data_IF_493075171886
#
_entry.id   IF_493075171886
#
_cell.length_a   1.000
_cell.length_b   1.000
_cell.length_c   1.000
_cell.angle_alpha   90.00
_cell.angle_beta   90.00
_cell.angle_gamma   90.00
#
_symmetry.space_group_name_H-M   'P 1'
#
loop_
_entity.id
_entity.type
_entity.pdbx_description
1 polymer ?
#
# COMPACT_ATOMS: atom_id res chain seq x y z
N UNK A 1 14.50 -39.01 -8.30
CA UNK A 1 13.79 -38.00 -8.67
C UNK A 1 12.84 -37.78 -7.41
N UNK A 2 12.45 -38.12 -7.19
CA UNK A 2 10.99 -37.56 -5.52
C UNK A 2 11.29 -37.55 -4.41
N UNK A 3 12.22 -37.22 -4.16
CA UNK A 3 13.26 -36.54 -2.45
C UNK A 3 13.46 -35.53 -3.06
N UNK A 4 13.59 -34.77 -4.29
CA UNK A 4 14.05 -33.16 -4.07
C UNK A 4 12.45 -31.88 -3.95
N UNK A 5 11.38 -32.44 -4.40
CA UNK A 5 9.91 -32.06 -4.37
C UNK A 5 9.39 -31.84 -2.99
N UNK A 6 9.88 -32.33 -2.11
CA UNK A 6 9.21 -32.56 -0.60
C UNK A 6 9.98 -31.31 0.16
N UNK A 7 11.22 -30.59 -0.48
CA UNK A 7 11.82 -29.47 0.68
C UNK A 7 11.33 -28.40 -0.08
N UNK A 8 10.85 -27.83 -1.25
CA UNK A 8 10.40 -26.76 -1.21
C UNK A 8 9.12 -26.24 -0.76
N UNK A 9 8.28 -27.20 -0.68
CA UNK A 9 6.76 -26.99 0.17
C UNK A 9 6.92 -26.53 1.72
N UNK A 10 7.58 -25.85 2.23
CA UNK A 10 7.94 -25.64 3.75
C UNK A 10 8.09 -24.38 3.50
N UNK A 11 8.60 -23.44 2.42
CA UNK A 11 8.59 -22.36 2.40
C UNK A 11 7.38 -21.75 2.31
N UNK A 12 6.59 -21.06 3.85
CA UNK A 12 5.49 -20.77 3.89
C UNK A 12 6.10 -19.06 3.44
N UNK A 13 5.03 -18.64 3.01
CA UNK A 13 5.17 -17.25 1.95
C UNK A 13 6.04 -16.23 3.14
N UNK A 14 7.41 -15.73 2.52
CA UNK A 14 8.00 -15.25 3.13
C UNK A 14 8.08 -13.44 3.36
N UNK A 15 6.61 -13.46 2.33
CA UNK A 15 6.03 -12.05 1.80
C UNK A 15 6.29 -11.05 3.33
N UNK A 16 7.80 -10.62 3.68
CA UNK A 16 7.42 -9.79 5.08
C UNK A 16 7.36 -8.69 4.01
N UNK A 17 6.23 -7.45 4.49
CA UNK A 17 5.89 -6.55 4.60
C UNK A 17 6.74 -5.18 3.66
N UNK A 18 6.65 -5.68 2.44
CA UNK A 18 7.85 -4.73 1.68
C UNK A 18 6.89 -3.94 0.64
N UNK A 19 5.68 -3.53 1.02
CA UNK A 19 5.06 -2.95 0.27
C UNK A 19 4.99 -1.22 1.08
N UNK A 20 5.51 -0.79 1.54
CA UNK A 20 6.14 0.88 1.82
C UNK A 20 5.21 1.88 0.72
N UNK A 21 4.52 1.60 0.69
CA UNK A 21 3.64 2.81 0.19
C UNK A 21 3.70 4.39 1.22
N UNK A 22 4.69 5.17 0.76
CA UNK A 22 4.26 6.72 1.08
C UNK A 22 3.93 7.98 -0.21
N UNK A 23 3.67 8.70 0.19
CA UNK A 23 3.11 9.88 -0.53
C UNK A 23 4.05 10.51 -1.45
N UNK A 24 4.70 9.14 -3.04
CA UNK A 24 5.02 10.00 -3.77
C UNK A 24 4.31 10.75 -4.85
N UNK A 25 3.23 9.06 -5.45
CA UNK A 25 2.52 9.53 -7.01
C UNK A 25 1.03 10.21 -6.15
N UNK A 26 0.64 10.10 -4.96
CA UNK A 26 -0.99 10.28 -4.56
C UNK A 26 -1.47 10.45 -3.30
N UNK A 27 -2.23 9.50 -3.08
CA UNK A 27 -3.16 9.43 -1.65
C UNK A 27 -2.46 7.68 -0.82
N UNK A 28 -2.14 7.07 -1.86
CA UNK A 28 -1.85 5.44 -1.73
C UNK A 28 -1.03 5.20 -0.27
N UNK A 29 -1.67 4.72 0.63
CA UNK A 29 -1.21 4.01 1.96
C UNK A 29 -0.48 2.52 2.18
N UNK A 30 -1.44 1.71 1.53
CA UNK A 30 -1.74 0.07 1.59
C UNK A 30 -2.25 -0.54 0.28
N UNK A 31 -2.03 -1.72 -0.02
CA UNK A 31 -2.50 -2.53 -0.93
C UNK A 31 -3.83 -3.12 -0.37
N UNK A 32 -4.27 -3.49 -1.07
CA UNK A 32 -5.16 -5.38 -0.75
C UNK A 32 -3.81 -6.46 -0.64
N UNK A 33 -3.57 -7.40 0.00
CA UNK A 33 -2.61 -8.08 -0.12
C UNK A 33 -3.23 -9.80 -1.03
N UNK A 34 -3.30 -9.78 -2.00
CA UNK A 34 -3.50 -10.60 -2.93
C UNK A 34 -2.89 -12.12 -2.95
N UNK A 35 -1.95 -11.59 -2.35
CA UNK A 35 -1.07 -12.77 -1.81
C UNK A 35 -1.22 -13.75 -1.00
N UNK A 36 -2.29 -13.05 -0.30
CA UNK A 36 -3.07 -14.06 1.22
C UNK A 36 -3.63 -15.26 0.56
N UNK A 37 -4.30 -15.05 -0.29
CA UNK A 37 -5.30 -16.13 -1.26
C UNK A 37 -4.36 -17.26 -1.82
N UNK A 38 -3.35 -16.97 -1.83
CA UNK A 38 -2.18 -17.93 -2.20
C UNK A 38 -1.61 -18.96 -1.25
N UNK A 39 -1.60 -18.09 0.11
CA UNK A 39 -0.96 -18.70 1.21
C UNK A 39 -1.66 -20.68 1.43
N UNK A 40 -1.21 -21.43 1.82
CA UNK A 40 -1.77 -22.77 2.32
C UNK A 40 -2.79 -22.48 3.69
N UNK A 41 -3.90 -23.31 3.65
CA UNK A 41 -4.84 -23.62 4.66
C UNK A 41 -5.59 -22.26 5.09
N UNK A 42 -6.63 -22.53 6.01
CA UNK A 42 -6.64 -21.35 7.14
C UNK A 42 -5.54 -20.06 7.37
N UNK A 43 -5.94 -19.21 7.73
CA UNK A 43 -4.67 -18.06 8.08
C UNK A 43 -5.39 -16.72 8.46
N UNK A 44 -4.81 -16.38 9.05
CA UNK A 44 -5.33 -14.93 10.12
C UNK A 44 -4.12 -14.14 10.53
N UNK A 45 -4.48 -12.70 10.00
CA UNK A 45 -3.50 -12.27 10.24
C UNK A 45 -3.51 -10.65 10.47
N UNK A 46 -2.81 -10.47 11.55
CA UNK A 46 -2.81 -8.94 12.12
C UNK A 46 -1.65 -8.49 11.74
N UNK A 47 -1.94 -7.02 11.11
CA UNK A 47 -0.62 -6.34 11.01
C UNK A 47 -0.69 -4.94 11.37
N UNK A 48 0.35 -4.24 11.86
CA UNK A 48 0.59 -2.96 12.50
C UNK A 48 1.99 -2.04 11.77
N UNK A 49 1.28 -1.28 11.27
CA UNK A 49 2.81 -0.29 11.01
C UNK A 49 2.44 1.12 10.93
N UNK A 50 3.96 1.78 11.22
CA UNK A 50 3.88 3.00 11.90
C UNK A 50 4.85 3.86 11.03
N UNK A 51 5.19 4.69 10.16
CA UNK A 51 5.56 5.67 9.43
C UNK A 51 5.53 7.23 10.07
N UNK A 52 7.04 7.12 10.44
CA UNK A 52 7.53 8.73 10.69
C UNK A 52 8.07 9.11 9.38
N UNK A 53 8.00 10.69 9.09
CA UNK A 53 8.49 11.53 8.11
C UNK A 53 9.09 12.14 8.22
N UNK A 54 10.51 12.77 7.54
CA UNK A 54 10.68 14.08 7.41
C UNK A 54 10.62 14.89 5.55
N UNK A 55 9.25 15.85 5.82
CA UNK A 55 9.04 16.39 4.84
C UNK A 55 8.93 18.03 5.22
N UNK A 56 10.09 18.82 4.89
CA UNK A 56 9.92 19.94 4.57
C UNK A 56 10.88 20.55 3.73
N UNK A 57 10.67 22.11 3.41
CA UNK A 57 11.38 23.09 2.74
C UNK A 57 11.32 24.56 3.90
N UNK A 58 12.11 25.38 2.92
CA UNK A 58 12.40 26.80 4.35
C UNK A 58 11.39 27.66 3.90
N UNK A 59 10.57 27.48 3.03
CA UNK A 59 9.52 28.39 2.64
C UNK A 59 7.98 28.69 3.41
N UNK A 60 7.25 27.52 3.23
CA UNK A 60 6.25 27.12 3.48
C UNK A 60 6.29 26.20 4.58
N UNK A 61 7.10 25.71 4.96
CA UNK A 61 7.33 24.58 6.14
C UNK A 61 8.24 25.44 7.49
N UNK A 62 8.67 26.11 6.81
CA UNK A 62 9.94 26.93 7.89
C UNK A 62 10.72 25.69 8.21
N UNK A 63 11.60 25.04 7.86
CA UNK A 63 11.87 23.82 8.12
C UNK A 63 11.05 22.52 9.27
N UNK A 64 9.95 22.47 9.30
CA UNK A 64 9.26 22.02 10.15
C UNK A 64 8.96 20.89 9.08
N UNK A 65 8.40 19.18 9.42
CA UNK A 65 7.56 18.70 9.10
C UNK A 65 6.43 18.88 8.55
N UNK A 66 6.19 18.87 7.45
CA UNK A 66 4.67 18.81 7.06
C UNK A 66 3.95 17.42 6.81
N UNK A 67 4.56 16.49 7.53
CA UNK A 67 3.37 15.24 7.32
C UNK A 67 3.90 14.41 8.46
N UNK A 68 2.68 14.68 8.97
CA UNK A 68 2.60 13.67 10.66
C UNK A 68 2.79 12.53 10.66
N UNK A 69 2.99 11.70 11.55
CA UNK A 69 3.24 10.06 11.54
C UNK A 69 1.84 9.34 11.32
N UNK A 70 2.33 8.43 10.48
CA UNK A 70 1.38 7.76 9.94
C UNK A 70 1.13 6.60 10.75
N UNK A 71 0.29 5.86 11.25
CA UNK A 71 -0.10 4.42 12.04
C UNK A 71 -0.87 4.11 10.99
N UNK A 72 -0.93 2.82 10.55
CA UNK A 72 -2.10 1.80 9.74
C UNK A 72 -1.84 0.36 10.55
N UNK A 73 -3.20 0.27 10.44
CA UNK A 73 -3.67 -1.40 10.85
C UNK A 73 -4.53 -1.84 9.82
N UNK A 74 -4.37 -3.68 9.60
CA UNK A 74 -4.83 -4.35 9.03
C UNK A 74 -5.18 -5.54 9.06
N UNK A 75 -5.96 -6.37 9.33
CA UNK A 75 -6.72 -7.40 9.54
C UNK A 75 -6.95 -8.44 8.02
N UNK A 76 -6.28 -9.91 8.10
CA UNK A 76 -7.15 -10.49 7.14
C UNK A 76 -7.56 -11.78 7.57
N UNK A 77 -8.61 -12.49 7.35
CA UNK A 77 -8.66 -14.17 7.04
C UNK A 77 -8.70 -14.41 5.99
N UNK A 78 -8.53 -15.74 5.76
CA UNK A 78 -8.12 -16.60 4.39
C UNK A 78 -8.70 -18.27 4.66
N UNK A 79 -9.55 -18.91 4.27
CA UNK A 79 -9.51 -20.27 4.00
C UNK A 79 -9.61 -20.61 3.08
N UNK A 80 -9.60 -21.67 2.35
CA UNK A 80 -9.75 -23.29 1.80
C UNK A 80 -11.03 -23.70 2.00
N UNK A 81 -12.08 -23.05 0.86
CA UNK A 81 -13.50 -24.29 0.59
C UNK A 81 -13.01 -25.41 0.44
N UNK A 82 -12.17 -25.39 -0.55
CA UNK A 82 -12.14 -26.61 -0.96
C UNK A 82 -10.83 -26.94 -2.43
N UNK A 83 -10.08 -27.87 -2.62
CA UNK A 83 -9.15 -27.58 -3.47
C UNK A 83 -9.12 -26.99 -4.50
N UNK A 84 -9.61 -26.39 -4.82
CA UNK A 84 -9.98 -25.24 -6.16
C UNK A 84 -10.76 -23.98 -5.56
N UNK A 85 -11.13 -23.80 -4.59
CA UNK A 85 -12.07 -22.46 -4.00
C UNK A 85 -10.93 -21.80 -3.11
N UNK A 86 -10.79 -20.46 -2.57
CA UNK A 86 -10.37 -20.34 -1.71
C UNK A 86 -10.76 -18.68 -1.84
N UNK A 87 -11.22 -18.06 -0.23
CA UNK A 87 -12.00 -17.08 -0.09
C UNK A 87 -10.58 -16.18 0.71
N UNK A 88 -10.64 -14.82 0.78
CA UNK A 88 -10.08 -13.77 2.11
C UNK A 88 -11.06 -12.66 2.08
N UNK A 89 -10.90 -12.20 3.25
CA UNK A 89 -11.81 -11.18 4.16
C UNK A 89 -10.61 -10.69 4.79
N UNK A 90 -10.41 -8.92 4.33
CA UNK A 90 -9.41 -7.83 4.26
C UNK A 90 -9.79 -7.05 4.81
N UNK A 91 -9.54 -5.93 5.93
CA UNK A 91 -9.29 -4.39 6.30
C UNK A 91 -7.89 -4.08 6.19
N UNK A 92 -7.97 -3.22 5.82
CA UNK A 92 -6.90 -2.14 5.54
C UNK A 92 -7.12 -0.66 5.12
N UNK A 93 -6.18 0.48 5.03
CA UNK A 93 -6.58 1.65 4.77
C UNK A 93 -5.95 2.27 3.41
N UNK A 94 -6.52 1.60 2.45
CA UNK A 94 -5.85 2.13 1.04
C UNK A 94 -5.54 3.59 1.12
N UNK A 95 -6.02 4.52 1.46
CA UNK A 95 -5.73 5.84 0.93
C UNK A 95 -5.58 6.80 2.57
N UNK A 96 -4.91 6.99 2.61
CA UNK A 96 -4.40 8.60 4.00
C UNK A 96 -3.67 9.77 2.96
N UNK A 97 -3.92 10.63 4.34
CA UNK A 97 -2.97 11.88 4.43
C UNK A 97 -2.91 12.59 5.82
N UNK A 98 -1.30 13.00 6.23
CA UNK A 98 -1.46 13.22 7.18
C UNK A 98 -0.76 14.72 7.32
N UNK A 99 -0.60 15.73 6.25
CA UNK A 99 -0.25 17.02 5.91
C UNK A 99 -0.92 17.81 6.85
N UNK A 100 -0.04 18.38 7.13
CA UNK A 100 -0.01 19.44 7.71
C UNK A 100 0.86 20.90 8.01
N UNK A 101 0.66 21.86 7.36
CA UNK A 101 1.78 23.23 7.33
C UNK A 101 1.75 23.86 8.42
N UNK A 102 2.38 24.85 9.14
CA UNK A 102 2.69 26.21 9.75
C UNK A 102 1.09 26.62 10.20
N UNK A 103 0.47 27.16 11.05
CA UNK A 103 -0.62 28.30 10.91
C UNK A 103 -0.46 29.27 10.15
N UNK A 104 1.24 29.85 9.97
CA UNK A 104 0.88 30.69 8.73
C UNK A 104 0.40 30.65 7.41
N UNK A 105 0.78 29.20 6.92
CA UNK A 105 0.46 28.77 6.09
C UNK A 105 -1.24 28.41 5.70
N UNK A 106 -1.45 27.85 6.97
CA UNK A 106 -2.77 27.08 6.92
C UNK A 106 -3.50 26.02 6.12
N UNK A 107 -2.24 25.43 5.36
CA UNK A 107 -2.97 23.85 4.33
C UNK A 107 -2.91 22.40 5.11
N UNK A 108 -4.10 22.36 5.16
CA UNK A 108 -4.00 20.70 6.12
C UNK A 108 -4.90 19.71 4.72
N UNK A 109 -4.00 18.58 5.12
CA UNK A 109 -5.17 17.48 4.20
C UNK A 109 -5.01 16.00 5.18
N UNK A 110 -5.65 16.11 6.09
CA UNK A 110 -6.13 14.99 7.17
C UNK A 110 -7.06 14.17 6.56
N UNK A 111 -6.60 13.23 6.04
CA UNK A 111 -7.67 11.80 5.54
C UNK A 111 -7.33 10.42 5.62
N UNK A 112 -8.15 9.42 6.18
CA UNK A 112 -8.02 8.58 6.48
C UNK A 112 -8.99 7.89 6.12
N UNK A 113 -8.82 6.51 5.70
CA UNK A 113 -10.13 5.69 4.46
C UNK A 113 -9.98 4.58 5.66
N UNK A 114 -10.99 3.21 4.91
CA UNK A 114 -10.86 2.18 5.33
C UNK A 114 -11.50 1.01 4.17
N UNK A 115 -10.55 0.03 3.86
CA UNK A 115 -11.10 -0.89 3.05
C UNK A 115 -12.06 -2.14 3.47
N UNK A 116 -12.82 -2.64 3.41
CA UNK A 116 -13.54 -3.86 3.79
C UNK A 116 -13.86 -4.76 2.26
N UNK A 117 -12.90 -5.71 2.14
CA UNK A 117 -12.85 -6.75 0.87
C UNK A 117 -13.25 -7.85 1.32
N UNK A 118 -14.13 -8.63 0.04
CA UNK A 118 -14.15 -10.14 -0.06
C UNK A 118 -13.47 -10.46 -1.60
N UNK A 119 -12.57 -11.59 -0.83
CA UNK A 119 -12.01 -12.16 -2.64
C UNK A 119 -12.10 -13.44 -2.52
N UNK A 120 -12.65 -14.27 -3.82
CA UNK A 120 -12.56 -15.55 -4.22
C UNK A 120 -11.45 -15.74 -4.81
N UNK A 121 -11.07 -16.69 -5.14
CA UNK A 121 -10.03 -17.32 -5.69
C UNK A 121 -10.48 -18.82 -6.37
N UNK A 122 -10.69 -19.49 -7.66
CA UNK A 122 -10.80 -19.92 -8.49
C UNK A 122 -9.59 -20.85 -9.04
N UNK A 123 -9.02 -21.89 -8.63
CA UNK A 123 -8.03 -22.73 -9.54
C UNK A 123 -8.56 -23.61 -10.56
N UNK A 124 -8.22 -23.54 -11.89
CA UNK A 124 -8.77 -24.53 -13.36
C UNK A 124 -8.48 -25.80 -12.79
N UNK A 125 -8.72 -26.47 -12.87
CA UNK A 125 -8.93 -27.87 -12.91
C UNK A 125 -7.53 -28.51 -13.47
N UNK A 126 -6.68 -29.41 -13.00
CA UNK A 126 -5.44 -30.01 -14.07
C UNK A 126 -4.51 -29.00 -14.51
N UNK A 127 -4.80 -27.16 -14.28
CA UNK A 127 -4.08 -26.55 -14.69
C UNK A 127 -3.60 -25.62 -13.93
N UNK A 128 -2.01 -24.91 -14.06
CA UNK A 128 -1.43 -24.28 -13.04
C UNK A 128 -2.12 -22.58 -13.40
N UNK A 129 -3.02 -22.39 -13.21
CA UNK A 129 -3.83 -20.94 -13.85
C UNK A 129 -4.69 -21.29 -13.09
N UNK A 130 -5.27 -19.46 -12.65
CA UNK A 130 -6.70 -19.51 -11.66
C UNK A 130 -6.83 -18.19 -12.26
N UNK A 131 -7.85 -17.75 -11.25
CA UNK A 131 -8.31 -16.45 -11.38
C UNK A 131 -8.86 -16.38 -10.29
N UNK A 132 -9.19 -15.06 -9.61
CA UNK A 132 -9.58 -14.42 -8.53
C UNK A 132 -10.14 -13.06 -9.24
N UNK A 133 -11.69 -12.82 -7.80
CA UNK A 133 -11.90 -11.43 -8.01
C UNK A 133 -12.85 -11.00 -6.61
N UNK A 134 -12.95 -9.89 -6.47
CA UNK A 134 -13.80 -9.56 -5.17
C UNK A 134 -14.35 -7.92 -5.37
N UNK A 135 -15.45 -7.95 -4.17
CA UNK A 135 -15.76 -7.07 -3.67
C UNK A 135 -15.07 -6.03 -2.94
N UNK A 136 -15.20 -4.49 -2.62
CA UNK A 136 -14.35 -3.85 -1.65
C UNK A 136 -15.60 -2.73 -1.10
N UNK A 137 -15.60 -2.44 -0.11
CA UNK A 137 -16.30 -1.27 0.55
C UNK A 137 -15.06 -0.13 1.49
N UNK A 138 -14.89 0.60 0.16
CA UNK A 138 -13.99 1.83 0.92
C UNK A 138 -14.74 2.72 1.27
N UNK A 139 -14.43 3.39 2.93
CA UNK A 139 -14.86 3.97 3.97
C UNK A 139 -14.32 5.66 3.78
N UNK A 140 -14.36 6.65 3.24
CA UNK A 140 -13.25 8.16 3.29
C UNK A 140 -13.71 8.14 4.71
N UNK A 141 -13.10 8.13 5.90
CA UNK A 141 -13.68 8.70 7.52
C UNK A 141 -14.06 10.00 7.23
N UNK A 142 -14.37 10.92 8.59
CA UNK A 142 -14.68 12.42 8.84
C UNK A 142 -13.01 12.62 8.40
N UNK A 143 -12.89 13.93 8.09
CA UNK A 143 -11.79 14.18 7.36
C UNK A 143 -11.37 16.04 6.84
N UNK A 144 -10.38 16.37 7.46
CA UNK A 144 -10.27 17.94 7.65
C UNK A 144 -9.55 18.13 5.87
N UNK A 145 -9.48 19.57 4.87
CA UNK A 145 -9.22 19.82 4.39
C UNK A 145 -9.25 21.34 4.54
N UNK A 146 -7.84 21.64 4.29
CA UNK A 146 -7.95 23.33 4.29
C UNK A 146 -6.64 24.14 3.04
N UNK A 147 -6.97 24.67 2.19
CA UNK A 147 -6.36 25.36 1.11
C UNK A 147 -5.45 26.48 1.53
N UNK A 148 -5.56 27.33 2.63
CA UNK A 148 -5.72 28.64 2.68
C UNK A 148 -6.28 29.58 1.96
N UNK A 149 -7.72 29.23 1.75
CA UNK A 149 -8.54 30.62 0.92
C UNK A 149 -9.29 31.29 1.82
N UNK A 150 -9.13 31.05 2.83
CA UNK A 150 -9.80 32.09 4.10
C UNK A 150 -11.23 31.40 4.37
N UNK A 151 -11.42 30.25 4.09
CA UNK A 151 -13.00 29.00 4.71
C UNK A 151 -12.41 28.39 5.68
N UNK A 152 -11.17 28.75 6.13
CA UNK A 152 -10.84 27.62 7.23
C UNK A 152 -10.63 26.58 7.11
N UNK A 153 -10.97 25.48 8.43
CA UNK A 153 -10.97 24.18 8.20
C UNK A 153 -12.12 23.44 7.55
N UNK A 154 -12.76 23.00 6.66
CA UNK A 154 -13.86 22.57 5.99
C UNK A 154 -13.54 20.87 5.94
N UNK A 155 -14.52 20.33 6.77
CA UNK A 155 -14.73 19.44 7.78
C UNK A 155 -15.49 18.34 6.71
N UNK A 156 -15.14 17.20 6.26
CA UNK A 156 -16.21 16.23 4.94
C UNK A 156 -17.03 15.40 6.52
N UNK A 157 -18.00 14.96 5.94
CA UNK A 157 -18.96 13.77 6.42
C UNK A 157 -18.14 12.18 5.54
N UNK A 158 -18.49 11.15 6.68
CA UNK A 158 -18.37 10.10 6.29
C UNK A 158 -18.85 9.59 5.06
N UNK A 159 -18.03 8.91 4.12
CA UNK A 159 -18.86 8.76 2.86
C UNK A 159 -18.46 6.66 2.80
N UNK A 160 -18.93 6.12 1.79
CA UNK A 160 -19.07 4.69 2.11
C UNK A 160 -19.23 4.89 -0.12
N UNK A 161 -18.12 3.98 -0.45
CA UNK A 161 -18.24 3.86 -2.06
C UNK A 161 -17.76 2.43 -2.20
N UNK A 162 -18.26 1.38 -3.02
CA UNK A 162 -18.07 0.83 -3.88
C UNK A 162 -17.06 0.18 -5.01
N UNK A 163 -16.38 -1.08 -4.85
CA UNK A 163 -15.88 -0.86 -6.03
C UNK A 163 -15.69 -2.52 -6.31
N UNK A 164 -14.63 -3.08 -6.95
CA UNK A 164 -14.34 -4.22 -7.22
C UNK A 164 -12.59 -4.63 -7.46
N UNK A 165 -12.48 -5.82 -7.62
CA UNK A 165 -10.91 -6.07 -8.24
C UNK A 165 -11.46 -7.87 -8.58
N UNK A 166 -10.44 -8.08 -10.06
CA UNK A 166 -10.32 -8.70 -10.50
C UNK A 166 -8.59 -9.58 -10.80
N UNK A 167 -8.44 -10.41 -11.34
CA UNK A 167 -7.55 -10.86 -11.85
C UNK A 167 -7.38 -12.20 -12.17
N UNK A 168 -6.18 -13.00 -12.57
CA UNK A 168 -5.44 -13.98 -13.08
C UNK A 168 -4.15 -14.31 -12.30
N UNK A 169 -3.79 -15.44 -11.60
CA UNK A 169 -2.70 -16.44 -11.52
C UNK A 169 -2.00 -17.51 -12.46
N UNK A 170 -0.78 -17.50 -12.16
CA UNK A 170 -0.11 -18.86 -12.40
C UNK A 170 0.92 -19.27 -11.30
N UNK A 171 0.69 -20.82 -11.16
CA UNK A 171 1.28 -21.18 -10.07
C UNK A 171 2.04 -22.74 -10.62
N UNK A 172 3.22 -22.47 -10.21
CA UNK A 172 4.00 -23.92 -10.67
C UNK A 172 4.83 -24.16 -8.83
N UNK A 173 3.97 -25.24 -7.72
CA UNK A 173 4.64 -25.17 -6.31
C UNK A 173 5.73 -25.82 -6.85
N UNK A 174 6.52 -26.62 -7.52
CA UNK A 174 7.70 -27.62 -7.81
C UNK A 174 8.90 -26.48 -7.72
N UNK A 175 8.75 -25.42 -7.86
CA UNK A 175 9.55 -24.53 -7.86
C UNK A 175 9.37 -22.84 -6.50
N UNK A 176 8.19 -22.95 -6.30
CA UNK A 176 7.54 -22.17 -5.51
C UNK A 176 6.72 -20.92 -6.20
N UNK A 177 6.35 -20.95 -7.61
CA UNK A 177 6.10 -20.02 -8.59
C UNK A 177 5.31 -19.48 -8.27
N UNK A 178 4.63 -18.32 -8.18
CA UNK A 178 3.22 -17.41 -8.16
C UNK A 178 3.48 -16.31 -8.78
N UNK A 179 2.46 -16.08 -10.11
CA UNK A 179 2.46 -14.69 -10.44
C UNK A 179 1.10 -14.34 -10.51
N UNK A 180 0.86 -12.95 -10.14
CA UNK A 180 -0.69 -12.75 -9.97
C UNK A 180 -0.28 -11.71 -10.58
N UNK A 181 -1.59 -11.08 -11.68
CA UNK A 181 -1.98 -10.16 -12.11
C UNK A 181 -3.53 -9.34 -11.64
N UNK A 182 -3.65 -8.53 -11.13
CA UNK A 182 -4.38 -8.29 -10.53
C UNK A 182 -5.10 -6.29 -11.08
N UNK A 183 -6.36 -6.34 -11.45
CA UNK A 183 -6.63 -4.87 -11.88
C UNK A 183 -7.80 -4.70 -10.54
N UNK A 184 -8.02 -3.13 -10.59
CA UNK A 184 -9.23 -2.51 -9.79
C UNK A 184 -9.63 -1.36 -9.88
N UNK A 185 -10.36 -0.93 -10.90
CA UNK A 185 -10.88 0.43 -11.40
C UNK A 185 -10.83 1.33 -10.00
N UNK A 186 -10.62 3.12 -10.57
CA UNK A 186 -11.09 3.78 -9.79
C UNK A 186 -12.18 3.90 -8.90
N UNK A 187 -12.52 4.52 -7.59
CA UNK A 187 -13.59 4.96 -7.06
C UNK A 187 -13.78 6.26 -6.83
N UNK A 188 -15.00 6.72 -7.21
CA UNK A 188 -15.21 8.23 -6.86
C UNK A 188 -15.85 8.38 -5.82
N UNK A 189 -15.82 9.72 -5.37
CA UNK A 189 -16.40 9.88 -3.89
C UNK A 189 -16.59 11.52 -4.14
N UNK A 190 -17.62 11.56 -3.61
CA UNK A 190 -18.45 13.24 -3.61
C UNK A 190 -18.82 12.99 -1.92
N UNK A 191 -18.18 14.20 -1.45
CA UNK A 191 -18.28 14.71 0.29
C UNK A 191 -18.61 16.21 0.24
N UNK A 192 -19.67 16.09 0.76
CA UNK A 192 -20.33 17.26 1.65
C UNK A 192 -19.43 17.56 2.54
N UNK A 193 -19.66 19.33 2.40
CA UNK A 193 -18.40 19.89 3.71
C UNK A 193 -18.79 20.54 4.09
N UNK A 194 -18.49 21.48 5.00
CA UNK A 194 -18.99 21.79 6.48
C UNK A 194 -18.94 23.34 5.69
N UNK A 195 -18.64 23.90 5.04
CA UNK A 195 -18.75 25.24 4.50
C UNK A 195 -19.24 25.33 2.70
N UNK A 196 -20.54 25.77 2.39
CA UNK A 196 -20.97 25.41 0.97
C UNK A 196 -20.23 25.01 0.12
N UNK A 197 -21.34 23.55 0.03
CA UNK A 197 -19.96 22.69 -1.53
C UNK A 197 -19.84 21.57 -1.52
N UNK A 198 -19.05 20.99 -2.18
CA UNK A 198 -19.14 19.48 -2.03
C UNK A 198 -17.27 19.04 -2.69
N UNK A 199 -16.56 17.98 -2.24
CA UNK A 199 -15.27 18.32 -1.82
C UNK A 199 -15.50 17.02 -3.01
N UNK A 200 -14.40 16.49 -4.18
CA UNK A 200 -14.57 15.31 -4.31
C UNK A 200 -13.00 14.52 -4.67
N UNK A 201 -13.27 13.42 -4.57
CA UNK A 201 -11.34 12.60 -4.04
C UNK A 201 -11.83 10.84 -4.80
N UNK A 202 -10.92 10.56 -5.75
CA UNK A 202 -10.48 9.54 -6.21
C UNK A 202 -10.08 8.37 -5.51
N UNK A 203 -10.12 7.44 -5.67
CA UNK A 203 -8.98 6.29 -5.81
C UNK A 203 -8.87 6.17 -6.92
N UNK A 204 -7.42 6.02 -7.41
CA UNK A 204 -6.90 5.78 -8.46
C UNK A 204 -6.97 4.35 -9.42
N UNK A 205 -7.70 4.28 -10.30
CA UNK A 205 -6.96 2.96 -10.86
C UNK A 205 -5.76 2.39 -10.94
N UNK A 206 -5.52 0.83 -10.72
CA UNK A 206 -4.58 0.08 -10.16
C UNK A 206 -4.06 -0.97 -10.82
N UNK A 207 -3.48 -1.23 -11.44
CA UNK A 207 -2.91 -2.70 -12.13
C UNK A 207 -1.92 -3.30 -11.31
N UNK A 208 -1.74 -4.48 -10.96
CA UNK A 208 -0.35 -4.94 -10.27
C UNK A 208 0.18 -6.05 -10.67
N UNK A 209 1.50 -6.39 -11.02
CA UNK A 209 1.77 -7.97 -11.38
C UNK A 209 2.36 -7.93 -9.81
N UNK A 210 2.70 -9.08 -9.39
CA UNK A 210 3.06 -9.74 -8.50
C UNK A 210 3.87 -11.13 -8.62
N UNK A 211 5.12 -11.28 -8.10
CA UNK A 211 5.55 -12.42 -8.32
C UNK A 211 6.54 -13.30 -6.68
N UNK A 212 6.57 -14.61 -7.22
CA UNK A 212 7.33 -15.02 -5.63
C UNK A 212 7.89 -16.49 -6.51
N UNK A 213 9.31 -16.79 -6.14
CA UNK A 213 9.71 -17.98 -7.05
C UNK A 213 10.94 -18.25 -6.29
N UNK A 214 10.97 -19.44 -5.84
CA UNK A 214 12.36 -20.25 -5.09
C UNK A 214 13.72 -20.31 -6.45
N UNK A 215 14.38 -19.68 -6.04
CA UNK A 215 15.83 -19.27 -6.91
C UNK A 215 16.68 -20.54 -6.69
N UNK A 216 16.82 -20.51 -5.10
CA UNK A 216 17.48 -22.04 -4.41
C UNK A 216 17.31 -22.60 -3.07
N UNK A 217 17.85 -23.57 -2.61
CA UNK A 217 17.36 -24.07 -1.28
C UNK A 217 17.17 -22.92 -0.56
N UNK A 218 16.24 -23.27 0.31
CA UNK A 218 15.46 -22.15 1.34
C UNK A 218 15.71 -20.57 0.82
N UNK A 219 15.76 -20.14 -0.39
CA UNK A 219 15.57 -18.67 -0.64
C UNK A 219 14.59 -18.69 -1.98
N UNK A 220 14.21 -17.62 -1.25
CA UNK A 220 13.27 -16.83 -2.28
C UNK A 220 13.56 -15.65 -2.89
N UNK A 221 12.97 -15.22 -4.39
CA UNK A 221 13.01 -14.18 -4.81
C UNK A 221 11.86 -13.93 -4.54
N UNK A 222 11.42 -12.88 -5.00
CA UNK A 222 9.75 -12.02 -5.25
C UNK A 222 9.93 -10.61 -5.37
N UNK A 223 8.85 -10.06 -6.26
CA UNK A 223 8.84 -8.54 -6.65
C UNK A 223 7.40 -8.33 -7.19
N UNK A 224 7.11 -7.06 -7.57
CA UNK A 224 5.99 -6.33 -7.87
C UNK A 224 5.97 -5.35 -9.13
N UNK A 225 5.45 -4.71 -9.64
CA UNK A 225 4.91 -3.74 -10.50
C UNK A 225 3.68 -3.71 -10.06
N UNK A 226 3.55 -2.24 -9.92
CA UNK A 226 2.83 -1.58 -9.70
C UNK A 226 2.04 -0.20 -10.01
N UNK A 227 1.19 0.05 -10.98
CA UNK A 227 0.42 1.04 -11.50
C UNK A 227 -0.70 1.59 -11.17
N UNK A 228 -0.54 2.85 -11.26
CA UNK A 228 -1.32 3.43 -10.45
C UNK A 228 -2.04 4.99 -10.79
N UNK A 229 -3.29 5.19 -11.78
CA UNK A 229 -3.63 6.34 -12.25
C UNK A 229 -3.94 7.76 -11.36
N UNK A 230 -2.84 8.30 -10.73
CA UNK A 230 -3.40 8.89 -10.00
C UNK A 230 -3.37 10.45 -10.83
N UNK A 231 -3.35 10.87 -11.83
CA UNK A 231 -2.96 11.73 -12.55
C UNK A 231 -4.42 12.21 -13.05
N UNK A 232 -5.47 10.81 -13.34
CA UNK A 232 -6.91 11.39 -13.15
C UNK A 232 -7.40 11.20 -11.74
N UNK A 233 -6.81 11.11 -10.85
CA UNK A 233 -7.57 11.13 -9.29
C UNK A 233 -7.38 11.97 -8.44
N UNK A 234 -7.61 13.13 -8.98
CA UNK A 234 -7.45 14.63 -8.36
C UNK A 234 -8.14 14.76 -7.89
N UNK A 235 -8.30 15.30 -6.36
CA UNK A 235 -8.76 16.32 -5.58
C UNK A 235 -9.67 17.59 -5.67
N UNK A 236 -10.73 17.66 -5.53
CA UNK A 236 -11.12 19.24 -6.19
C UNK A 236 -12.09 19.41 -5.23
N UNK A 237 -12.04 20.73 -5.14
CA UNK A 237 -12.84 21.80 -3.90
C UNK A 237 -14.17 22.51 -4.78
N UNK A 238 -15.34 22.30 -4.42
CA UNK A 238 -16.15 23.41 -5.40
C UNK A 238 -16.12 23.06 -6.93
N UNK A 239 -15.40 22.44 -7.47
CA UNK A 239 -15.09 21.78 -9.09
C UNK A 239 -14.27 22.32 -9.37
N UNK A 240 -12.98 23.08 -8.71
CA UNK A 240 -11.62 23.73 -9.02
C UNK A 240 -10.91 22.25 -8.21
N UNK A 241 -9.85 22.43 -9.41
CA UNK A 241 -8.42 21.25 -8.97
C UNK A 241 -7.75 21.52 -8.08
N UNK A 242 -7.69 21.26 -6.66
CA UNK A 242 -6.18 21.76 -6.06
C UNK A 242 -5.55 20.76 -5.29
N UNK A 243 -5.50 19.69 -5.85
CA UNK A 243 -3.62 18.22 -6.36
C UNK A 243 -3.23 18.65 -7.21
N UNK A 244 -1.95 18.08 -7.43
CA UNK A 244 -1.45 17.92 -8.74
C UNK A 244 -0.81 16.42 -8.68
N UNK A 245 -1.56 15.55 -8.55
CA UNK A 245 -1.06 14.07 -8.45
C UNK A 245 -0.94 13.79 -9.95
N UNK A 246 1.03 12.73 -9.65
CA UNK A 246 0.50 12.03 -10.87
C UNK A 246 0.48 10.56 -11.06
N UNK A 247 0.00 10.22 -12.07
CA UNK A 247 1.37 8.24 -12.21
C UNK A 247 1.68 8.05 -11.94
N UNK A 248 1.62 6.89 -11.34
CA UNK A 248 2.96 6.55 -10.44
C UNK A 248 3.02 5.21 -10.90
N UNK A 249 4.40 4.33 -11.12
CA UNK A 249 4.71 2.75 -11.41
C UNK A 249 6.01 2.81 -10.58
N UNK A 250 5.62 1.72 -9.67
CA UNK A 250 6.44 1.40 -8.26
C UNK A 250 6.86 -0.21 -8.89
N UNK A 251 8.17 -0.22 -8.56
CA UNK A 251 9.05 -1.38 -8.92
C UNK A 251 9.37 -1.64 -7.42
N UNK A 252 8.65 -3.08 -7.04
CA UNK A 252 9.62 -3.61 -5.88
C UNK A 252 10.52 -5.08 -6.31
N UNK A 253 11.34 -5.23 -5.72
CA UNK A 253 12.66 -6.70 -5.69
C UNK A 253 12.97 -7.06 -4.33
N UNK A 254 12.88 -8.19 -3.91
CA UNK A 254 13.63 -8.75 -2.80
C UNK A 254 13.95 -9.88 -2.86
N UNK A 255 14.45 -10.69 -1.95
CA UNK A 255 15.05 -11.97 -1.50
C UNK A 255 14.71 -12.16 -0.32
N UNK A 256 14.16 -13.43 -0.26
CA UNK A 256 14.36 -14.05 1.13
C UNK A 256 14.95 -15.34 1.90
N UNK A 257 15.43 -15.39 2.57
CA UNK A 257 15.92 -16.76 3.00
C UNK A 257 15.41 -17.23 4.74
N UNK A 258 15.81 -18.67 4.53
CA UNK A 258 15.31 -19.07 5.77
C UNK A 258 16.39 -19.68 6.17
N UNK A 259 16.98 -18.99 7.56
CA UNK A 259 18.14 -19.82 7.85
C UNK A 259 18.11 -20.70 8.87
N UNK A 260 16.78 -21.28 9.53
CA UNK A 260 16.26 -22.37 10.21
C UNK A 260 14.59 -22.75 9.98
N UNK A 261 14.32 -23.52 10.58
CA UNK A 261 12.52 -23.87 10.58
C UNK A 261 11.87 -22.96 11.20
N UNK A 262 12.56 -22.06 12.38
CA UNK A 262 11.87 -21.01 13.22
C UNK A 262 12.50 -19.52 12.50
N UNK A 263 13.59 -19.45 12.05
CA UNK A 263 13.75 -18.14 11.38
C UNK A 263 14.22 -17.78 10.26
N UNK A 264 14.11 -17.18 9.72
CA UNK A 264 13.56 -16.28 8.14
C UNK A 264 13.90 -14.52 8.19
N UNK A 265 15.08 -14.28 7.22
CA UNK A 265 15.18 -13.01 6.76
C UNK A 265 14.79 -12.76 5.29
N UNK A 266 14.79 -10.90 5.17
CA UNK A 266 14.40 -10.65 4.10
C UNK A 266 15.27 -9.21 3.74
N UNK A 267 15.69 -9.40 2.64
CA UNK A 267 15.73 -7.78 1.91
C UNK A 267 15.34 -7.35 0.85
N UNK A 268 15.03 -5.88 0.49
CA UNK A 268 14.29 -5.71 -0.65
C UNK A 268 14.45 -4.32 -1.10
N UNK A 269 14.22 -3.68 -2.24
CA UNK A 269 14.51 -2.71 -2.88
C UNK A 269 13.25 -2.09 -3.19
N UNK A 270 12.88 -1.28 -3.36
CA UNK A 270 11.45 -0.29 -3.87
C UNK A 270 11.98 1.03 -4.67
N UNK A 271 11.46 1.21 -5.69
CA UNK A 271 11.84 2.79 -6.44
C UNK A 271 10.07 2.98 -7.20
N UNK A 272 10.21 3.71 -7.29
CA UNK A 272 9.22 4.60 -7.76
C UNK A 272 9.94 6.25 -8.38
N UNK A 273 9.61 6.19 -9.66
CA UNK A 273 9.96 7.26 -10.24
C UNK A 273 9.47 8.95 -10.28
N UNK A 274 10.11 9.58 -10.12
CA UNK A 274 9.38 11.29 -10.11
C UNK A 274 8.87 11.19 -11.02
N UNK A 275 7.47 12.06 -11.27
CA UNK A 275 7.10 12.63 -12.48
C UNK A 275 7.33 13.93 -13.00
N UNK A 276 7.59 15.36 -12.00
CA UNK A 276 7.35 16.25 -12.13
C UNK A 276 8.42 16.37 -10.77
N UNK A 277 9.68 17.36 -11.14
CA UNK A 277 10.13 18.18 -10.04
C UNK A 277 9.69 19.35 -9.46
N UNK A 278 8.45 19.86 -10.40
CA UNK A 278 8.33 20.90 -10.06
C UNK A 278 6.37 21.10 -9.63
N UNK A 279 5.85 21.51 -9.13
CA UNK A 279 4.12 21.53 -9.06
C UNK A 279 3.59 22.69 -8.33
N UNK A 280 2.46 22.62 -8.52
CA UNK A 280 1.22 24.48 -8.16
C UNK A 280 0.56 24.03 -6.69
N UNK A 281 0.66 22.56 -6.22
CA UNK A 281 -0.09 22.23 -5.06
C UNK A 281 0.47 21.49 -3.91
N UNK A 282 0.72 22.01 -3.02
CA UNK A 282 1.22 22.02 -1.52
C UNK A 282 0.45 20.76 -0.59
N UNK A 283 -0.51 20.64 -1.17
CA UNK A 283 -1.09 18.85 -1.15
C UNK A 283 -0.29 18.06 -1.74
N UNK A 284 0.98 17.85 -2.29
CA UNK A 284 1.90 17.19 -3.25
C UNK A 284 3.53 17.63 -2.65
N UNK A 285 3.82 17.31 -1.64
CA UNK A 285 5.33 17.99 -1.36
C UNK A 285 6.29 16.70 -1.53
N UNK A 286 6.18 15.49 -2.08
CA UNK A 286 7.21 14.87 -2.78
C UNK A 286 7.28 14.21 -4.41
N UNK A 287 8.02 13.96 -4.50
CA UNK A 287 8.29 13.50 -6.02
C UNK A 287 9.43 12.09 -6.12
N UNK A 288 8.22 11.09 -6.32
CA UNK A 288 8.79 9.71 -6.75
C UNK A 288 9.63 9.41 -5.16
N UNK A 289 10.82 8.07 -5.33
CA UNK A 289 10.93 7.54 -3.73
C UNK A 289 11.75 6.31 -4.56
N UNK A 290 12.74 5.60 -3.35
CA UNK A 290 13.69 4.46 -3.22
C UNK A 290 13.31 4.48 -2.04
N UNK A 291 13.12 2.90 -1.75
CA UNK A 291 12.94 2.58 -0.29
C UNK A 291 13.73 1.34 -0.18
N UNK A 292 14.81 1.01 1.05
CA UNK A 292 14.92 -0.49 1.53
C UNK A 292 14.71 -0.91 2.35
N UNK A 293 14.37 -2.35 1.84
CA UNK A 293 13.92 -2.53 3.64
C UNK A 293 14.30 -4.01 4.06
N UNK A 294 14.27 -4.19 5.17
CA UNK A 294 14.59 -4.90 5.56
C UNK A 294 13.64 -6.25 6.47
N UNK A 295 13.05 -7.52 6.93
CA UNK A 295 12.35 -8.18 7.55
C UNK A 295 12.92 -9.30 8.30
N UNK A 296 12.33 -9.40 9.28
CA UNK A 296 12.80 -10.98 10.21
C UNK A 296 11.12 -11.47 10.59
N UNK A 297 11.32 -12.94 10.39
CA UNK A 297 10.25 -13.65 10.34
C UNK A 297 10.20 -15.37 11.75
N UNK A 298 9.83 -15.37 12.96
CA UNK A 298 10.13 -16.25 13.58
C UNK A 298 8.62 -16.85 13.62
N UNK A 299 8.57 -18.03 13.40
CA UNK A 299 7.78 -19.82 13.87
C UNK A 299 7.94 -19.80 14.81
N UNK A 300 6.60 -19.41 15.47
CA UNK A 300 6.19 -19.32 16.98
C UNK A 300 5.35 -20.80 16.96
N UNK A 301 4.99 -21.34 18.17
CA UNK A 301 3.84 -22.11 18.39
C UNK A 301 2.53 -22.43 17.95
N UNK A 302 2.26 -20.83 18.14
CA UNK A 302 0.82 -20.45 18.25
C UNK A 302 0.49 -19.76 16.69
N UNK A 303 2.18 -19.81 15.83
CA UNK A 303 1.90 -19.09 13.92
C UNK A 303 2.95 -18.12 14.53
N UNK A 304 3.31 -16.82 13.22
CA UNK A 304 4.07 -16.52 12.63
C UNK A 304 4.40 -15.23 13.34
N UNK A 305 5.23 -14.50 13.83
CA UNK A 305 5.96 -13.15 14.18
C UNK A 305 7.08 -12.77 13.26
N UNK A 306 6.14 -11.47 12.38
CA UNK A 306 7.19 -11.02 11.34
C UNK A 306 7.40 -9.47 11.77
N UNK A 307 8.72 -8.75 11.86
CA UNK A 307 9.37 -7.53 11.83
C UNK A 307 9.78 -6.99 10.56
N UNK A 308 9.47 -5.81 10.40
CA UNK A 308 10.06 -4.97 9.08
C UNK A 308 10.47 -3.41 9.57
N UNK A 309 11.43 -3.49 9.04
CA UNK A 309 11.77 -1.80 8.68
C UNK A 309 12.21 -1.74 7.58
N UNK A 310 11.98 -0.13 7.09
CA UNK A 310 12.08 0.39 5.86
C UNK A 310 12.80 1.65 5.94
N UNK A 311 13.62 2.59 5.13
CA UNK A 311 14.07 3.38 4.95
C UNK A 311 13.71 4.19 3.53
N UNK A 312 13.22 4.75 3.64
CA UNK A 312 12.99 5.97 2.39
C UNK A 312 13.18 7.19 1.83
N UNK A 313 13.78 7.01 0.72
CA UNK A 313 14.05 8.77 0.21
C UNK A 313 13.35 8.99 -0.75
N UNK A 314 12.65 10.17 -0.64
CA UNK A 314 11.67 10.60 -1.55
C UNK A 314 13.47 12.19 -2.55
N UNK A 315 12.28 11.71 -3.79
CA UNK A 315 12.83 13.01 -4.80
C UNK A 315 12.31 14.28 -4.07
N UNK A 316 13.69 15.24 -5.25
CA UNK A 316 13.32 16.72 -4.58
C UNK A 316 12.29 17.00 -5.40
N UNK A 317 11.42 18.15 -4.84
CA UNK A 317 10.30 18.53 -5.74
C UNK A 317 10.11 20.14 -4.83
N UNK A 318 10.54 20.97 -6.38
CA UNK A 318 9.87 22.36 -6.23
C UNK A 318 8.32 22.65 -6.05
N UNK A 319 7.75 23.38 -5.16
CA UNK A 319 6.01 24.14 -5.04
C UNK A 319 6.08 25.61 -5.09
N UNK A 320 5.55 25.74 -6.28
CA UNK A 320 5.48 27.14 -6.41
C UNK A 320 3.43 27.61 -6.04
N UNK A 321 3.03 28.18 -4.93
CA UNK A 321 1.96 28.39 -4.61
C UNK A 321 2.35 30.07 -3.88
N UNK A 322 2.22 31.28 -5.24
CA UNK A 322 2.48 32.86 -4.48
C UNK A 322 4.00 32.46 -4.16
N UNK A 323 4.65 31.83 -3.71
CA UNK A 323 5.98 31.83 -3.55
C UNK A 323 6.69 30.57 -3.79
N UNK A 324 8.18 30.23 -4.34
CA UNK A 324 8.60 28.64 -4.12
C UNK A 324 9.39 28.32 -3.18
N UNK A 325 8.68 27.43 -2.65
CA UNK A 325 9.30 26.29 -1.66
C UNK A 325 9.84 24.98 -2.31
N UNK A 326 11.14 24.56 -1.99
CA UNK A 326 12.12 23.37 -2.23
C UNK A 326 12.03 22.47 -1.68
N UNK A 327 11.39 21.16 -1.68
CA UNK A 327 11.54 20.10 -0.36
C UNK A 327 12.69 18.93 -1.36
N UNK A 328 13.73 18.87 -0.49
CA UNK A 328 14.81 18.57 -0.91
C UNK A 328 14.87 17.74 0.79
N UNK A 329 15.98 16.83 0.10
CA UNK A 329 16.69 15.80 1.45
C UNK A 329 14.83 15.40 2.30
N UNK A 330 14.08 15.20 1.85
CA UNK A 330 13.11 14.28 2.51
C UNK A 330 13.35 12.66 2.39
N UNK A 331 12.79 12.08 3.53
CA UNK A 331 12.86 10.92 4.05
C UNK A 331 11.68 10.56 4.58
N UNK A 332 11.61 8.82 4.77
CA UNK A 332 10.86 8.62 6.12
C UNK A 332 11.03 6.93 6.30
N UNK A 333 11.27 6.76 7.77
CA UNK A 333 11.31 5.29 8.39
C UNK A 333 10.21 4.72 8.73
N UNK A 334 10.12 3.68 8.29
CA UNK A 334 8.72 2.79 8.91
C UNK A 334 9.17 1.45 9.31
N UNK A 335 8.55 1.15 10.36
CA UNK A 335 8.66 -0.05 11.24
C UNK A 335 7.09 -0.89 10.92
N UNK A 336 7.29 -2.01 10.61
CA UNK A 336 5.74 -3.25 10.88
C UNK A 336 6.33 -4.05 11.39
N UNK A 337 4.76 -4.53 12.37
CA UNK A 337 4.66 -6.00 12.81
C UNK A 337 3.39 -6.58 12.47
N UNK A 338 3.54 -7.93 12.32
CA UNK A 338 3.04 -8.82 11.44
C UNK A 338 2.63 -10.33 12.71
N UNK A 339 1.40 -10.83 13.09
CA UNK A 339 1.37 -12.16 13.77
C UNK A 339 0.22 -12.78 12.90
N UNK A 340 0.58 -13.87 12.64
CA UNK A 340 -0.02 -14.59 11.68
C UNK A 340 -0.71 -15.90 12.14
N UNK A 341 -1.58 -16.33 12.44
CA UNK A 341 -2.32 -17.49 13.06
C UNK A 341 -2.79 -18.25 12.31
N UNK A 342 -2.93 -19.47 12.12
CA UNK A 342 -3.45 -20.42 11.74
C UNK A 342 -4.44 -21.27 12.70
N UNK A 343 -5.37 -20.94 12.21
CA UNK A 343 -6.92 -21.36 13.21
C UNK A 343 -6.40 -23.25 13.15
N UNK A 344 -6.83 -23.95 13.83
CA UNK A 344 -6.60 -25.24 13.89
C UNK A 344 -8.32 -25.57 13.39
N UNK A 345 -7.99 -26.65 12.21
CA UNK A 345 -9.31 -27.01 11.60
C UNK A 345 -10.14 -27.97 12.14
#
# INVERSE_FOLDING_TARGET
MGKFISLFLKIGTLIIFVSFNSFAGGLEVSRQNNMMLFSEGSKVDFTSRQTSSTVTDNVFSSGQTVVKQLNLLAAGFKSDYNDSISYAFEMYEPMASTLQYPSAVAVKALLRTRSLSLTGKYRLSNSPFGVFAGIRQVTIKRSTLNVANGAGDMITTPKNEYGYMMGASYEQPEIALKILLSYSPAIDFTLPITVAGTATAKQAEMTTLEFETGIAKDTLLYGSIHQSSWGSAQVKLAGTQISTFSDSDTYNIGVGRKFSDKLSGSFSYTTEAGSSATGTSLLSPTNGKDTYGIGAKYVANFGDISFGYAQTSFGDKAVTSGATGNFTNNDATTVGLKISFKPNN
#
